data_IF_934488098204
#
_entry.id   IF_934488098204
#
_cell.length_a   1.000
_cell.length_b   1.000
_cell.length_c   1.000
_cell.angle_alpha   90.00
_cell.angle_beta   90.00
_cell.angle_gamma   90.00
#
_symmetry.space_group_name_H-M   'P 1'
#
loop_
_entity.id
_entity.type
_entity.pdbx_description
1 polymer ?
#
# COMPACT_ATOMS: atom_id res chain seq x y z
N UNK A 1 -11.26 -4.77 -9.23
CA UNK A 1 -12.31 -5.58 -7.90
C UNK A 1 -13.34 -4.43 -7.51
N UNK A 2 -14.69 -4.86 -7.03
CA UNK A 2 -15.33 -3.80 -6.33
C UNK A 2 -15.29 -4.10 -4.96
N UNK A 3 -15.49 -3.26 -4.13
CA UNK A 3 -15.86 -2.91 -2.52
C UNK A 3 -14.86 -2.06 -1.93
N UNK A 4 -15.16 -1.06 -1.68
CA UNK A 4 -14.51 0.48 -0.70
C UNK A 4 -14.95 -0.01 0.45
N UNK A 5 -14.57 0.46 1.54
CA UNK A 5 -15.04 0.37 3.63
C UNK A 5 -15.89 1.10 2.96
N UNK A 6 -17.60 0.74 3.49
CA UNK A 6 -18.47 1.42 3.70
C UNK A 6 -18.59 2.76 3.90
N UNK A 7 -18.99 3.85 3.14
CA UNK A 7 -18.89 5.36 4.01
C UNK A 7 -20.76 5.55 3.55
N UNK A 8 -21.50 4.73 4.38
CA UNK A 8 -22.91 5.18 3.98
C UNK A 8 -23.34 6.79 4.02
N UNK A 9 -24.39 7.20 3.76
CA UNK A 9 -24.82 8.71 3.91
C UNK A 9 -24.34 9.31 4.29
N UNK A 10 -23.79 10.21 4.26
CA UNK A 10 -23.04 11.44 5.23
C UNK A 10 -24.05 12.13 5.70
N UNK A 11 -25.11 12.52 5.20
CA UNK A 11 -26.01 13.04 5.57
C UNK A 11 -27.06 12.83 6.44
N UNK A 12 -27.46 11.60 6.03
CA UNK A 12 -28.35 10.29 6.76
C UNK A 12 -27.55 9.69 8.32
N UNK A 13 -26.83 10.18 9.78
CA UNK A 13 -26.49 9.52 10.46
C UNK A 13 -27.56 8.10 11.27
N UNK A 14 -28.91 8.70 11.17
CA UNK A 14 -29.97 7.71 11.62
C UNK A 14 -30.39 7.14 10.27
N UNK A 15 -30.31 5.46 10.45
CA UNK A 15 -31.12 4.79 9.69
C UNK A 15 -31.75 4.25 10.51
N UNK A 16 -31.26 3.94 12.09
CA UNK A 16 -32.26 3.12 13.29
C UNK A 16 -32.34 4.33 14.00
N UNK A 17 -33.32 4.68 14.92
CA UNK A 17 -33.39 5.19 16.13
C UNK A 17 -33.56 4.87 16.85
N UNK A 18 -34.02 3.22 16.77
CA UNK A 18 -33.78 2.02 18.17
C UNK A 18 -32.47 1.56 17.19
N UNK A 19 -31.41 1.26 18.06
CA UNK A 19 -30.62 0.80 17.90
C UNK A 19 -29.95 -0.39 18.81
N UNK A 20 -29.56 -1.49 18.86
CA UNK A 20 -29.59 -2.73 19.77
C UNK A 20 -29.56 -2.51 21.26
N UNK A 21 -29.31 -1.22 21.60
CA UNK A 21 -29.59 -0.28 23.08
C UNK A 21 -29.82 1.30 23.11
N UNK A 22 -31.45 1.05 23.25
CA UNK A 22 -31.73 2.46 23.03
C UNK A 22 -32.39 2.74 24.75
N UNK A 23 -32.00 4.16 24.99
CA UNK A 23 -32.04 4.89 25.71
C UNK A 23 -32.92 6.31 25.66
N UNK A 24 -34.01 6.21 25.63
CA UNK A 24 -34.70 7.74 25.64
C UNK A 24 -35.49 8.14 26.83
N UNK A 25 -35.20 8.94 27.12
CA UNK A 25 -36.53 9.47 28.54
C UNK A 25 -37.66 10.20 27.47
N UNK A 26 -38.68 9.68 28.40
CA UNK A 26 -39.98 9.68 27.83
C UNK A 26 -40.42 10.62 27.03
N UNK A 27 -40.44 10.14 25.63
CA UNK A 27 -40.61 11.57 24.05
C UNK A 27 -41.24 10.78 23.27
N UNK A 28 -41.98 11.04 22.50
CA UNK A 28 -42.95 10.28 21.85
C UNK A 28 -41.53 10.30 20.04
N UNK A 29 -41.54 8.85 19.93
CA UNK A 29 -40.82 9.15 18.48
C UNK A 29 -40.96 9.55 17.16
N UNK A 30 -41.96 10.09 17.03
CA UNK A 30 -42.63 10.03 15.80
C UNK A 30 -43.15 11.60 15.39
N UNK A 31 -42.07 12.76 15.77
CA UNK A 31 -42.24 14.01 15.05
C UNK A 31 -41.33 14.60 14.26
N UNK A 32 -41.70 14.67 12.67
CA UNK A 32 -40.41 14.69 11.73
C UNK A 32 -40.15 16.10 11.69
N UNK A 33 -40.45 17.22 13.01
CA UNK A 33 -40.29 18.52 12.87
C UNK A 33 -39.72 19.26 14.05
N UNK A 34 -39.88 18.08 15.27
CA UNK A 34 -39.00 18.59 16.50
C UNK A 34 -37.70 17.92 16.42
N UNK A 35 -36.92 19.50 17.23
CA UNK A 35 -35.77 19.22 16.84
C UNK A 35 -34.87 18.71 17.61
N UNK A 36 -34.73 17.72 18.77
CA UNK A 36 -33.57 17.27 19.85
C UNK A 36 -34.63 15.69 19.88
N UNK A 37 -34.11 14.50 20.20
CA UNK A 37 -34.47 13.58 20.83
C UNK A 37 -32.66 13.14 21.51
N UNK A 38 -32.82 13.51 22.55
CA UNK A 38 -31.71 13.17 23.65
C UNK A 38 -31.69 11.45 23.53
N UNK A 39 -31.55 10.85 22.12
CA UNK A 39 -31.24 9.43 21.61
C UNK A 39 -30.05 9.20 21.76
N UNK A 40 -29.33 7.76 22.66
CA UNK A 40 -28.32 7.67 22.63
C UNK A 40 -28.68 5.84 21.96
N UNK A 41 -27.97 5.46 20.56
CA UNK A 41 -28.21 4.41 20.32
C UNK A 41 -27.11 4.15 19.35
N UNK A 42 -26.83 2.52 19.48
CA UNK A 42 -25.66 1.31 19.14
C UNK A 42 -26.17 0.60 17.91
N UNK A 43 -25.13 0.47 17.50
CA UNK A 43 -25.61 -0.39 15.64
C UNK A 43 -24.35 -1.34 15.84
N UNK A 44 -24.29 -2.18 15.97
CA UNK A 44 -23.34 -3.66 15.25
C UNK A 44 -23.89 -4.31 14.10
N UNK A 45 -22.39 -4.40 13.02
CA UNK A 45 -22.89 -5.14 11.77
C UNK A 45 -21.34 -5.92 11.33
N UNK A 46 -21.61 -6.42 10.62
CA UNK A 46 -19.93 -7.05 9.75
C UNK A 46 -20.32 -6.51 8.53
N UNK A 47 -19.15 -6.76 7.95
CA UNK A 47 -18.50 -6.26 6.52
C UNK A 47 -17.76 -6.99 6.21
N UNK A 48 -18.03 -7.64 5.19
CA UNK A 48 -17.47 -9.06 4.51
C UNK A 48 -16.68 -8.05 3.19
N UNK A 49 -15.34 -8.52 3.02
CA UNK A 49 -14.45 -8.56 1.25
C UNK A 49 -14.25 -6.79 0.96
N UNK A 50 -14.05 -6.03 1.48
CA UNK A 50 -13.48 -5.01 0.78
C UNK A 50 -12.50 -4.76 -0.19
N UNK A 51 -12.22 -4.95 -1.25
CA UNK A 51 -11.41 -4.87 -2.72
C UNK A 51 -10.83 -3.47 -2.55
N UNK A 52 -9.76 -2.69 -2.13
CA UNK A 52 -9.62 -1.56 -2.42
C UNK A 52 -7.92 -1.43 -3.49
N UNK A 53 -8.85 -1.26 -4.60
CA UNK A 53 -8.32 -1.05 -5.71
C UNK A 53 -7.78 0.37 -5.95
N UNK A 54 -6.22 0.88 -6.75
CA UNK A 54 -6.01 2.13 -7.06
C UNK A 54 -4.55 1.98 -7.59
N UNK A 55 -4.27 3.08 -8.57
CA UNK A 55 -3.49 3.53 -8.91
C UNK A 55 -2.75 4.05 -7.46
N UNK A 56 -1.49 3.74 -7.47
CA UNK A 56 -0.60 4.08 -6.39
C UNK A 56 0.96 4.34 -7.24
N UNK A 57 1.70 5.39 -6.38
CA UNK A 57 2.66 6.15 -6.93
C UNK A 57 3.33 5.93 -5.66
N UNK A 58 4.92 5.80 -6.65
CA UNK A 58 5.72 5.57 -5.70
C UNK A 58 6.58 7.30 -5.29
N UNK A 59 6.55 7.03 -3.53
CA UNK A 59 6.83 8.88 -3.04
C UNK A 59 8.08 8.66 -2.79
N UNK A 60 9.20 9.19 -3.58
CA UNK A 60 11.00 8.67 -3.67
C UNK A 60 11.58 9.54 -4.25
N UNK A 61 12.64 10.44 -3.88
CA UNK A 61 13.54 11.79 -4.35
C UNK A 61 13.83 11.50 -5.83
N UNK A 62 14.16 12.49 -6.78
CA UNK A 62 14.21 12.31 -7.83
C UNK A 62 15.85 11.45 -8.14
N UNK A 63 16.92 11.97 -6.84
CA UNK A 63 18.03 11.07 -7.16
C UNK A 63 17.71 10.11 -6.17
N UNK A 64 18.93 8.93 -6.46
CA UNK A 64 19.00 7.74 -5.56
C UNK A 64 20.43 7.55 -5.17
N UNK A 65 20.89 6.85 -4.20
CA UNK A 65 22.48 7.09 -3.88
C UNK A 65 22.63 5.71 -4.44
N UNK A 66 23.33 5.13 -5.54
CA UNK A 66 24.57 4.13 -5.86
C UNK A 66 25.40 4.16 -6.90
N UNK A 67 26.23 2.97 -6.84
CA UNK A 67 27.48 3.44 -7.44
C UNK A 67 27.51 3.64 -9.17
N UNK A 68 28.33 4.60 -9.45
CA UNK A 68 28.58 4.61 -10.79
C UNK A 68 27.97 3.79 -11.66
N UNK A 69 28.07 3.88 -12.95
CA UNK A 69 27.43 3.16 -14.15
C UNK A 69 28.42 2.74 -14.89
N UNK A 70 28.23 1.34 -15.16
CA UNK A 70 29.36 1.03 -16.08
C UNK A 70 29.48 1.98 -17.59
N UNK A 71 30.53 2.31 -18.44
CA UNK A 71 30.18 3.46 -19.22
C UNK A 71 30.83 2.37 -20.67
N UNK A 72 31.50 3.25 -21.54
CA UNK A 72 31.72 2.88 -23.03
C UNK A 72 33.50 2.67 -22.94
N UNK A 73 33.85 3.07 -21.62
CA UNK A 73 35.26 2.70 -20.99
C UNK A 73 35.84 1.20 -20.59
N UNK A 74 34.43 0.91 -20.23
CA UNK A 74 34.88 -0.62 -19.66
C UNK A 74 34.39 -1.87 -20.77
N UNK A 75 35.14 -1.70 -21.60
CA UNK A 75 35.04 -2.19 -22.72
C UNK A 75 35.87 -3.73 -22.63
N UNK A 76 37.26 -4.13 -21.96
CA UNK A 76 37.44 -5.14 -21.84
C UNK A 76 37.40 -5.25 -20.26
N UNK A 77 36.36 -5.61 -19.74
CA UNK A 77 35.86 -5.13 -18.12
C UNK A 77 35.73 -4.07 -17.91
N UNK A 78 35.60 -4.30 -16.21
CA UNK A 78 35.08 -3.36 -15.34
C UNK A 78 36.55 -2.34 -14.92
N UNK A 79 36.74 -1.37 -15.60
CA UNK A 79 38.03 -0.47 -15.53
C UNK A 79 38.12 0.15 -14.08
N UNK A 80 37.06 0.11 -13.50
CA UNK A 80 37.33 0.85 -11.98
C UNK A 80 35.79 0.02 -11.32
N UNK A 81 36.31 -0.29 -9.70
CA UNK A 81 35.47 -0.75 -9.28
C UNK A 81 34.27 0.62 -8.76
N UNK A 82 33.04 0.57 -8.50
CA UNK A 82 31.57 0.80 -8.16
C UNK A 82 32.15 1.20 -6.69
N UNK A 83 33.09 1.80 -5.87
CA UNK A 83 33.72 2.63 -4.26
C UNK A 83 32.88 3.61 -3.54
N UNK A 84 32.16 3.98 -4.98
CA UNK A 84 32.07 5.48 -4.62
C UNK A 84 30.58 5.82 -4.68
N UNK A 85 29.75 6.15 -3.67
CA UNK A 85 28.11 6.47 -3.75
C UNK A 85 28.33 8.05 -4.77
N UNK A 86 27.36 7.41 -5.75
CA UNK A 86 26.62 8.46 -6.51
C UNK A 86 25.30 8.93 -6.77
N UNK A 87 24.84 10.25 -6.88
CA UNK A 87 23.92 10.48 -6.93
C UNK A 87 23.09 10.20 -8.28
N UNK A 88 22.39 9.38 -8.21
CA UNK A 88 21.86 8.97 -10.17
C UNK A 88 20.22 9.26 -9.74
N UNK A 89 19.78 9.15 -10.90
CA UNK A 89 17.96 9.40 -11.24
C UNK A 89 17.65 8.26 -10.87
N UNK A 90 16.93 8.41 -10.25
CA UNK A 90 16.24 7.55 -9.29
C UNK A 90 15.16 6.90 -10.19
N UNK A 91 15.07 5.11 -10.50
CA UNK A 91 14.46 4.32 -11.24
C UNK A 91 13.07 4.40 -10.90
N UNK A 92 12.93 4.48 -9.52
CA UNK A 92 11.22 4.67 -9.05
C UNK A 92 10.74 5.86 -9.25
N UNK A 93 11.05 7.31 -9.60
CA UNK A 93 10.46 8.21 -9.43
C UNK A 93 9.29 8.55 -10.32
N UNK A 94 8.20 8.93 -10.43
CA UNK A 94 7.30 9.21 -11.41
C UNK A 94 6.72 7.99 -11.74
N UNK A 95 7.03 6.85 -10.55
CA UNK A 95 6.35 5.34 -10.82
C UNK A 95 5.18 5.33 -10.91
N UNK A 96 4.25 4.27 -11.45
CA UNK A 96 3.25 3.46 -10.95
C UNK A 96 3.42 2.11 -10.17
N UNK A 97 2.69 2.32 -9.87
CA UNK A 97 2.03 0.02 -9.58
C UNK A 97 1.24 -0.12 -10.02
N UNK A 98 1.27 -1.52 -10.67
CA UNK A 98 0.71 -1.73 -11.89
C UNK A 98 -0.78 -2.26 -11.14
N UNK A 99 -0.41 -3.36 -10.12
CA UNK A 99 -1.30 -3.41 -9.31
C UNK A 99 -1.97 -2.98 -7.99
N UNK A 100 -2.42 -3.19 -6.93
CA UNK A 100 -2.77 -2.63 -5.29
C UNK A 100 -4.21 -3.11 -4.81
N UNK A 101 -3.74 -4.60 -4.58
CA UNK A 101 -5.32 -4.89 -3.62
C UNK A 101 -5.20 -4.65 -2.05
N UNK A 102 -6.29 -4.26 -1.96
CA UNK A 102 -6.01 -4.63 -0.27
C UNK A 102 -7.83 -5.26 0.33
N UNK A 103 -7.47 -6.59 0.90
CA UNK A 103 -8.72 -7.21 1.17
C UNK A 103 -8.89 -7.52 2.30
N UNK A 104 -10.40 -6.48 3.04
CA UNK A 104 -10.60 -6.19 4.46
C UNK A 104 -11.80 -6.53 4.89
N UNK A 105 -11.82 -7.46 6.35
CA UNK A 105 -13.13 -8.49 6.43
C UNK A 105 -13.39 -7.54 7.99
N UNK A 106 -13.91 -6.82 8.57
CA UNK A 106 -14.04 -6.56 10.04
C UNK A 106 -15.11 -6.45 10.26
N UNK A 107 -15.64 -6.22 11.50
CA UNK A 107 -16.68 -5.85 12.32
C UNK A 107 -16.98 -4.15 12.53
N UNK A 108 -18.31 -4.34 12.29
CA UNK A 108 -18.58 -2.55 12.69
C UNK A 108 -19.07 -2.05 13.89
N UNK A 109 -18.84 -0.90 14.69
CA UNK A 109 -19.42 -0.69 15.64
C UNK A 109 -19.59 0.98 15.57
N UNK A 110 -20.85 1.36 15.46
CA UNK A 110 -21.52 2.84 15.45
C UNK A 110 -21.91 3.26 16.85
N UNK A 111 -21.54 4.62 17.06
CA UNK A 111 -22.61 4.61 18.37
C UNK A 111 -23.34 6.33 17.65
N UNK A 112 -24.73 6.57 17.87
CA UNK A 112 -25.51 7.72 17.62
C UNK A 112 -25.46 8.37 18.72
N UNK A 113 -25.28 9.79 18.78
CA UNK A 113 -25.47 10.68 19.89
C UNK A 113 -26.48 11.93 19.33
N UNK A 114 -27.23 11.47 20.36
CA UNK A 114 -28.36 12.95 19.85
C UNK A 114 -28.90 12.92 18.06
N UNK A 115 -29.03 11.68 17.63
CA UNK A 115 -29.50 11.71 16.00
C UNK A 115 -29.28 12.44 15.40
N UNK A 116 -27.65 12.96 15.68
CA UNK A 116 -27.42 13.83 14.76
C UNK A 116 -25.44 13.87 14.24
N UNK A 117 -25.02 13.13 15.48
CA UNK A 117 -23.54 12.92 15.31
C UNK A 117 -23.43 11.25 15.80
N UNK A 118 -22.85 10.38 14.68
CA UNK A 118 -23.04 9.10 14.65
C UNK A 118 -21.07 8.91 15.02
N UNK A 119 -20.17 8.39 16.09
CA UNK A 119 -19.35 7.62 15.90
C UNK A 119 -18.69 6.47 15.84
N UNK A 120 -18.22 6.03 14.65
CA UNK A 120 -17.81 4.92 14.33
C UNK A 120 -16.60 3.99 14.59
N UNK A 121 -16.83 2.62 14.50
CA UNK A 121 -15.32 2.22 14.28
C UNK A 121 -15.36 0.66 13.65
N UNK A 122 -14.56 0.18 12.73
CA UNK A 122 -14.43 -0.95 12.50
C UNK A 122 -13.30 -1.84 12.87
N UNK A 123 -13.32 -3.02 13.01
CA UNK A 123 -12.19 -3.99 13.72
C UNK A 123 -12.21 -5.03 13.06
N UNK A 124 -10.90 -5.35 12.16
CA UNK A 124 -11.30 -6.36 11.17
C UNK A 124 -9.81 -6.81 11.07
N UNK A 125 -9.49 -7.96 9.84
CA UNK A 125 -7.94 -8.61 9.23
C UNK A 125 -8.15 -8.02 7.83
N UNK A 126 -6.87 -7.44 7.38
CA UNK A 126 -6.28 -7.17 6.59
C UNK A 126 -5.19 -8.02 5.54
N UNK A 127 -5.53 -8.65 4.44
CA UNK A 127 -4.28 -9.03 3.39
C UNK A 127 -4.24 -8.18 2.20
N UNK A 128 -3.27 -8.55 1.48
CA UNK A 128 -2.37 -7.60 0.38
C UNK A 128 -1.84 -8.26 -0.26
N UNK A 129 -1.83 -7.23 -1.57
CA UNK A 129 -1.32 -7.91 -2.84
C UNK A 129 -0.87 -6.43 -3.54
N UNK A 130 0.83 -6.68 -3.61
CA UNK A 130 1.29 -5.14 -4.85
C UNK A 130 1.77 -6.02 -5.84
N UNK A 131 1.56 -5.27 -7.05
CA UNK A 131 2.39 -5.62 -8.40
C UNK A 131 3.03 -4.69 -8.87
N UNK A 132 4.32 -4.47 -9.39
CA UNK A 132 4.62 -3.48 -9.96
C UNK A 132 6.02 -4.13 -10.98
N UNK A 133 6.41 -2.98 -11.91
CA UNK A 133 7.48 -2.98 -12.24
C UNK A 133 8.66 -2.50 -11.42
N UNK A 134 9.96 -3.36 -11.60
CA UNK A 134 11.37 -3.20 -10.76
C UNK A 134 11.42 -2.12 -10.61
N UNK A 135 11.62 -1.19 -11.74
CA UNK A 135 12.10 0.28 -11.07
C UNK A 135 11.21 0.92 -10.03
N UNK A 136 9.61 0.60 -9.86
CA UNK A 136 8.95 1.22 -8.61
C UNK A 136 9.38 0.30 -7.37
N UNK A 137 10.21 -0.32 -7.41
CA UNK A 137 11.13 -0.96 -6.07
C UNK A 137 12.51 -0.82 -6.06
N UNK A 138 12.88 0.34 -6.62
CA UNK A 138 14.38 0.13 -6.93
C UNK A 138 15.54 -1.08 -6.86
N UNK A 139 14.90 -2.36 -7.84
CA UNK A 139 15.65 -3.00 -7.71
C UNK A 139 17.29 -2.87 -8.99
N UNK A 140 17.74 -2.82 -7.60
CA UNK A 140 19.43 -2.61 -8.01
C UNK A 140 19.82 -3.54 -7.98
N UNK A 141 21.22 -3.93 -8.67
CA UNK A 141 22.33 -4.62 -8.90
C UNK A 141 23.84 -4.12 -8.74
N UNK A 142 24.85 -5.16 -8.20
CA UNK A 142 26.35 -4.78 -8.56
C UNK A 142 26.35 -5.52 -10.27
N UNK A 143 26.64 -4.89 -11.08
CA UNK A 143 27.36 -5.43 -12.41
C UNK A 143 28.61 -5.26 -12.60
N UNK A 144 29.94 -6.59 -12.49
CA UNK A 144 30.92 -6.51 -12.72
C UNK A 144 31.86 -5.65 -11.42
N UNK A 145 33.09 -6.66 -11.45
CA UNK A 145 34.14 -6.18 -10.55
C UNK A 145 35.41 -6.33 -10.85
N UNK A 146 35.97 -5.50 -11.00
CA UNK A 146 37.61 -5.85 -11.02
C UNK A 146 38.01 -6.64 -9.82
N UNK A 147 37.79 -6.66 -8.54
CA UNK A 147 37.83 -7.03 -7.38
C UNK A 147 38.21 -8.54 -7.74
N UNK A 148 39.52 -9.16 -7.29
CA UNK A 148 39.55 -10.67 -7.71
C UNK A 148 38.56 -11.07 -6.71
N UNK A 149 37.83 -12.54 -7.14
CA UNK A 149 37.21 -13.00 -6.07
C UNK A 149 37.15 -13.04 -4.66
N UNK A 150 38.46 -13.34 -4.19
CA UNK A 150 39.05 -13.82 -2.67
C UNK A 150 39.15 -12.51 -2.21
N UNK A 151 39.00 -11.56 -2.52
CA UNK A 151 38.97 -10.22 -1.97
C UNK A 151 37.76 -9.07 -2.01
N UNK A 152 36.35 -10.16 -3.03
CA UNK A 152 34.76 -9.39 -2.83
C UNK A 152 34.34 -9.59 -1.64
N UNK A 153 34.61 -10.17 -0.50
CA UNK A 153 33.45 -9.90 0.57
C UNK A 153 33.99 -8.63 1.68
N UNK A 154 35.34 -8.80 1.27
CA UNK A 154 36.18 -7.20 1.91
C UNK A 154 36.00 -6.08 1.37
N UNK A 155 35.23 -5.74 -0.17
CA UNK A 155 35.31 -4.54 -0.94
C UNK A 155 33.76 -3.68 -0.65
N UNK A 156 34.42 -3.03 -0.40
CA UNK A 156 33.47 -1.68 -0.49
C UNK A 156 32.85 -1.17 -1.96
N UNK A 157 32.02 -2.25 -2.55
CA UNK A 157 31.26 -2.65 -3.87
C UNK A 157 30.04 -1.88 -3.67
N UNK A 158 29.50 -0.55 -4.54
CA UNK A 158 28.13 -0.32 -4.10
C UNK A 158 27.21 -0.35 -5.71
N UNK A 159 26.28 -0.92 -5.78
CA UNK A 159 25.29 -1.72 -6.91
C UNK A 159 25.44 -0.28 -7.94
N UNK A 160 25.61 -0.89 -8.96
CA UNK A 160 25.81 0.05 -10.03
C UNK A 160 25.23 -0.12 -11.37
N UNK A 161 23.84 -1.06 -11.30
CA UNK A 161 22.96 -1.18 -12.30
C UNK A 161 21.74 -1.05 -11.72
N UNK A 162 20.23 -0.65 -12.73
CA UNK A 162 19.06 -0.07 -11.89
C UNK A 162 18.28 -1.82 -12.72
N UNK A 163 18.21 -2.75 -12.48
CA UNK A 163 17.37 -3.35 -13.25
C UNK A 163 15.68 -3.07 -13.69
N UNK A 164 15.38 -2.45 -14.60
CA UNK A 164 14.43 -1.70 -14.86
C UNK A 164 13.19 -2.65 -15.29
N UNK A 165 13.77 -3.65 -15.86
CA UNK A 165 12.95 -4.39 -16.63
C UNK A 165 12.22 -5.81 -16.44
N UNK A 166 11.62 -5.35 -15.49
CA UNK A 166 11.33 -6.64 -14.35
C UNK A 166 9.96 -6.54 -13.68
N UNK A 167 9.59 -7.64 -13.09
CA UNK A 167 8.09 -7.65 -12.38
C UNK A 167 8.71 -8.17 -10.83
N UNK A 168 8.06 -7.35 -10.01
CA UNK A 168 8.09 -7.41 -8.48
C UNK A 168 6.42 -7.53 -7.90
N UNK A 169 6.41 -8.42 -7.35
CA UNK A 169 5.18 -9.57 -6.24
C UNK A 169 5.37 -9.44 -5.24
N UNK A 170 4.18 -8.67 -4.37
CA UNK A 170 4.84 -8.98 -3.19
C UNK A 170 3.07 -9.31 -2.49
N UNK A 171 3.16 -10.30 -2.13
CA UNK A 171 1.84 -10.85 -1.13
C UNK A 171 2.03 -10.78 0.60
N UNK A 172 0.88 -9.85 1.32
CA UNK A 172 1.16 -9.76 2.68
C UNK A 172 -0.06 -10.95 3.56
N UNK A 173 0.60 -11.03 4.46
CA UNK A 173 0.02 -12.22 5.52
C UNK A 173 -0.68 -11.31 6.00
N UNK A 174 -2.09 -12.00 6.87
CA UNK A 174 -3.87 -11.14 7.27
C UNK A 174 -3.02 -10.80 8.35
N UNK A 175 -3.17 -9.49 8.40
CA UNK A 175 -2.74 -8.90 10.05
C UNK A 175 -4.43 -8.06 10.48
N UNK A 176 -4.21 -7.55 12.02
CA UNK A 176 -5.89 -6.69 12.08
C UNK A 176 -5.30 -5.59 11.80
N UNK A 177 -6.62 -5.00 11.34
CA UNK A 177 -6.84 -3.77 11.14
C UNK A 177 -7.82 -3.10 11.29
N UNK A 178 -8.15 -1.61 11.81
CA UNK A 178 -9.00 -0.82 12.98
C UNK A 178 -9.40 0.59 11.82
N UNK A 179 -10.58 0.65 12.15
CA UNK A 179 -10.42 2.28 11.70
C UNK A 179 -11.53 2.72 12.81
N UNK A 180 -11.06 4.03 12.58
CA UNK A 180 -12.36 5.17 13.45
C UNK A 180 -12.49 6.22 12.28
N UNK A 181 -13.88 6.23 12.75
CA UNK A 181 -15.04 7.97 12.51
C UNK A 181 -15.54 8.29 12.81
N UNK A 182 -16.43 9.68 12.56
CA UNK A 182 -17.34 10.20 13.06
C UNK A 182 -18.43 10.77 11.79
N UNK A 183 -19.33 10.71 11.86
CA UNK A 183 -20.52 11.89 10.83
C UNK A 183 -21.14 12.55 11.78
N UNK A 184 -21.68 13.95 11.19
CA UNK A 184 -22.34 14.60 11.70
C UNK A 184 -23.57 15.75 10.90
N UNK A 185 -24.71 15.64 11.04
CA UNK A 185 -25.08 16.77 10.62
C UNK A 185 -25.14 18.08 10.75
N UNK A 186 -24.47 18.64 9.51
CA UNK A 186 -23.57 20.09 10.16
C UNK A 186 -24.90 20.99 9.68
N UNK A 187 -26.36 20.92 8.90
CA UNK A 187 -27.41 21.47 8.90
C UNK A 187 -28.30 21.08 8.42
N UNK A 188 -29.03 21.77 9.22
CA UNK A 188 -31.22 20.79 8.67
C UNK A 188 -31.93 21.90 8.13
N UNK A 189 -32.48 22.13 6.84
CA UNK A 189 -33.99 23.09 6.80
C UNK A 189 -35.00 22.62 6.11
N UNK A 190 -35.89 22.16 6.66
CA UNK A 190 -37.26 21.86 6.75
C UNK A 190 -36.61 19.86 6.49
N UNK A 191 -36.50 19.50 5.27
CA UNK A 191 -36.60 18.04 4.69
C UNK A 191 -35.28 17.77 3.75
N UNK A 192 -34.39 19.21 4.29
CA UNK A 192 -32.86 19.06 3.68
C UNK A 192 -31.88 18.85 4.90
N UNK A 193 -31.04 18.43 4.71
CA UNK A 193 -29.64 17.62 5.34
C UNK A 193 -28.52 17.72 5.00
N UNK A 194 -27.33 18.68 5.65
CA UNK A 194 -26.27 18.57 4.86
C UNK A 194 -25.34 17.59 6.10
N UNK A 195 -24.76 17.17 5.61
CA UNK A 195 -23.87 16.20 6.49
C UNK A 195 -22.33 16.34 6.00
N UNK A 196 -21.56 15.55 6.88
CA UNK A 196 -19.86 15.15 6.72
C UNK A 196 -19.86 14.00 7.73
N UNK A 197 -18.75 13.37 6.94
CA UNK A 197 -18.10 12.30 7.84
C UNK A 197 -16.60 12.45 7.20
N UNK A 198 -15.78 11.87 8.28
CA UNK A 198 -14.51 11.41 8.33
C UNK A 198 -13.91 10.27 8.76
N UNK A 199 -12.77 9.34 8.59
CA UNK A 199 -12.79 8.36 8.88
C UNK A 199 -11.48 8.12 8.52
N UNK A 200 -10.51 7.82 9.68
CA UNK A 200 -9.24 6.70 9.19
C UNK A 200 -9.07 5.32 10.02
N UNK A 201 -8.10 4.58 9.02
CA UNK A 201 -8.28 3.30 8.74
C UNK A 201 -6.36 2.99 8.70
N UNK A 202 -5.84 2.01 9.22
CA UNK A 202 -4.69 1.97 9.83
C UNK A 202 -4.56 0.06 10.02
N UNK A 203 -3.59 -0.15 8.80
CA UNK A 203 -3.37 -2.13 9.14
C UNK A 203 -1.93 -1.84 9.12
N UNK A 204 -1.23 -2.99 9.44
CA UNK A 204 0.82 -2.90 9.29
C UNK A 204 0.68 -4.81 9.04
N UNK A 205 0.42 -5.46 7.59
CA UNK A 205 0.63 -6.32 7.43
C UNK A 205 2.06 -6.75 7.77
N UNK A 206 2.42 -7.83 7.21
CA UNK A 206 3.82 -8.44 7.52
C UNK A 206 4.37 -8.77 5.82
N UNK A 207 5.04 -8.46 4.98
CA UNK A 207 5.03 -9.51 3.95
C UNK A 207 5.37 -10.70 3.67
N UNK A 208 4.48 -11.47 3.69
CA UNK A 208 4.79 -12.94 3.58
C UNK A 208 5.38 -13.61 2.33
N UNK A 209 5.20 -13.06 0.63
CA UNK A 209 5.94 -13.65 -0.26
C UNK A 209 6.23 -12.18 -0.46
N UNK A 210 7.41 -11.94 -1.17
CA UNK A 210 8.35 -11.38 -2.20
C UNK A 210 8.96 -12.30 -3.65
N UNK A 211 8.04 -12.18 -4.56
CA UNK A 211 8.62 -12.35 -5.82
C UNK A 211 9.23 -11.09 -6.90
N UNK A 212 10.70 -11.87 -7.39
CA UNK A 212 11.06 -11.09 -8.20
C UNK A 212 11.30 -11.74 -8.99
N UNK A 213 11.18 -11.60 -10.08
CA UNK A 213 10.94 -12.17 -11.73
C UNK A 213 11.62 -10.84 -12.53
N UNK A 214 13.15 -10.90 -13.11
CA UNK A 214 14.05 -10.36 -13.60
C UNK A 214 14.58 -11.41 -14.77
N UNK A 215 15.04 -10.48 -15.96
CA UNK A 215 16.18 -11.53 -16.82
C UNK A 215 17.41 -12.05 -16.60
N UNK A 216 18.10 -10.93 -15.25
CA UNK A 216 19.52 -11.37 -14.41
C UNK A 216 19.16 -12.03 -13.27
N UNK A 217 17.72 -12.03 -12.64
CA UNK A 217 17.90 -12.53 -11.09
C UNK A 217 16.75 -13.03 -11.21
N UNK A 218 16.38 -14.57 -11.08
CA UNK A 218 14.98 -14.76 -10.46
C UNK A 218 14.77 -15.60 -8.93
N UNK A 219 14.02 -14.76 -7.89
CA UNK A 219 14.20 -15.17 -6.50
C UNK A 219 12.97 -15.22 -5.70
N UNK A 220 12.61 -16.10 -5.16
CA UNK A 220 11.24 -15.78 -4.28
C UNK A 220 11.82 -15.99 -2.66
N UNK A 221 11.09 -14.94 -1.96
CA UNK A 221 11.45 -14.87 -0.08
C UNK A 221 10.23 -15.16 0.18
N UNK A 222 9.96 -16.36 1.48
CA UNK A 222 9.00 -15.92 1.97
C UNK A 222 9.48 -15.57 3.39
N UNK A 223 8.45 -14.81 3.81
CA UNK A 223 8.76 -13.56 5.68
C UNK A 223 10.05 -12.88 5.27
N UNK A 224 10.22 -12.02 3.76
CA UNK A 224 10.91 -11.28 3.81
C UNK A 224 12.00 -11.07 4.81
N UNK A 225 13.32 -10.56 5.25
CA UNK A 225 13.84 -9.46 5.71
C UNK A 225 14.66 -8.82 5.48
N UNK A 226 15.22 -7.75 6.00
CA UNK A 226 15.93 -6.64 5.55
C UNK A 226 16.47 -5.56 6.01
N UNK A 227 16.79 -4.34 5.79
CA UNK A 227 17.16 -3.79 6.37
C UNK A 227 17.07 -2.21 6.59
N UNK A 228 16.22 -1.80 7.36
CA UNK A 228 15.02 -0.35 7.36
C UNK A 228 16.45 0.28 7.57
N UNK A 229 16.45 1.96 6.52
CA UNK A 229 16.80 3.00 6.81
C UNK A 229 18.43 2.77 6.26
N UNK A 230 18.84 1.75 5.13
CA UNK A 230 20.22 1.54 5.75
C UNK A 230 20.86 1.83 3.98
N UNK A 231 21.91 2.55 4.35
CA UNK A 231 22.61 2.73 2.73
C UNK A 231 22.87 2.25 2.32
N UNK A 232 23.40 2.09 0.79
CA UNK A 232 24.32 1.19 -0.03
C UNK A 232 25.87 1.11 0.36
N UNK A 233 26.49 0.63 0.13
CA UNK A 233 25.92 -0.79 -0.33
C UNK A 233 25.55 -1.47 1.12
N UNK A 234 24.87 -2.80 1.32
CA UNK A 234 24.66 -3.89 1.68
C UNK A 234 25.35 -4.49 2.85
N UNK A 235 25.00 -4.98 3.67
CA UNK A 235 26.32 -5.45 4.61
C UNK A 235 26.47 -7.14 3.56
N UNK A 236 27.63 -7.68 3.32
CA UNK A 236 28.08 -8.60 2.80
C UNK A 236 27.41 -9.87 3.17
N UNK A 237 26.73 -10.08 4.21
CA UNK A 237 25.79 -11.06 4.68
C UNK A 237 24.19 -11.07 4.18
N UNK A 238 24.09 -9.82 3.99
CA UNK A 238 22.72 -9.75 3.41
C UNK A 238 22.09 -10.55 2.74
N UNK A 239 20.94 -11.24 2.69
CA UNK A 239 20.50 -12.60 2.12
C UNK A 239 20.79 -13.89 2.26
N UNK A 240 21.72 -13.85 3.29
CA UNK A 240 22.50 -15.62 3.85
C UNK A 240 21.26 -15.28 5.41
N UNK A 241 21.71 -16.31 5.84
CA UNK A 241 21.08 -16.93 7.18
C UNK A 241 22.16 -16.36 8.47
N UNK A 242 23.64 -15.75 8.05
CA UNK A 242 23.96 -14.83 8.55
C UNK A 242 24.21 -13.74 9.21
N UNK A 243 23.01 -13.37 8.45
CA UNK A 243 22.76 -11.54 8.22
C UNK A 243 22.08 -10.83 9.65
N UNK A 244 22.40 -9.86 10.30
CA UNK A 244 22.60 -9.62 11.57
C UNK A 244 21.21 -8.00 11.28
N UNK A 245 20.96 -7.69 12.31
CA UNK A 245 20.20 -6.44 12.05
C UNK A 245 19.05 -6.14 11.00
N UNK A 246 18.82 -7.39 10.35
CA UNK A 246 17.23 -7.44 10.10
C UNK A 246 15.88 -7.22 10.66
N UNK A 247 14.77 -6.66 10.21
CA UNK A 247 13.62 -6.60 10.33
C UNK A 247 13.10 -7.52 9.05
N UNK A 248 11.37 -7.88 9.62
CA UNK A 248 10.45 -8.24 8.92
C UNK A 248 10.14 -7.38 7.89
N UNK A 249 10.17 -7.51 6.70
CA UNK A 249 9.39 -6.28 5.84
C UNK A 249 7.80 -5.87 6.46
N UNK A 250 7.71 -5.09 6.16
CA UNK A 250 6.24 -4.77 6.86
C UNK A 250 5.70 -3.55 5.70
N UNK A 251 4.14 -3.49 5.65
CA UNK A 251 3.71 -2.41 5.33
C UNK A 251 2.79 -1.67 5.77
N UNK A 252 3.16 -0.48 6.60
CA UNK A 252 2.37 0.42 7.33
C UNK A 252 0.82 1.05 6.05
N UNK A 253 -0.23 0.61 5.79
CA UNK A 253 -1.03 1.09 5.49
C UNK A 253 -2.01 2.44 6.27
N UNK A 254 -1.88 3.47 5.31
CA UNK A 254 -2.81 4.15 6.40
C UNK A 254 -3.96 5.12 4.94
N UNK A 255 -5.34 5.61 5.65
CA UNK A 255 -6.20 5.40 4.43
C UNK A 255 -6.73 6.84 5.69
N UNK A 256 -6.83 8.29 4.74
CA UNK A 256 -8.26 8.82 5.06
C UNK A 256 -9.32 9.06 4.38
N UNK A 257 -10.24 8.88 4.67
CA UNK A 257 -11.31 9.92 4.17
C UNK A 257 -12.32 10.85 4.49
N UNK A 258 -12.75 11.81 3.95
CA UNK A 258 -13.63 13.12 4.02
C UNK A 258 -14.66 12.85 2.77
N UNK A 259 -16.11 12.86 3.07
CA UNK A 259 -16.90 13.40 2.63
C UNK A 259 -17.94 14.26 3.32
N UNK A 260 -18.93 14.76 2.50
CA UNK A 260 -19.71 15.68 2.61
C UNK A 260 -20.73 15.71 1.66
N UNK A 261 -22.39 15.86 1.86
CA UNK A 261 -23.43 15.20 1.43
C UNK A 261 -24.49 16.00 1.93
N UNK A 262 -25.64 16.06 0.71
CA UNK A 262 -26.83 16.69 0.40
C UNK A 262 -27.69 15.71 0.42
N UNK A 263 -28.28 15.45 1.52
CA UNK A 263 -29.97 14.44 1.37
C UNK A 263 -30.82 15.59 1.15
N UNK A 264 -32.25 15.07 0.42
CA UNK A 264 -33.85 15.29 1.08
C UNK A 264 -34.65 14.15 1.07
N UNK A 265 -35.32 14.34 1.89
CA UNK A 265 -36.22 13.77 3.16
C UNK A 265 -37.70 13.54 1.68
N UNK A 266 -38.08 12.48 1.02
CA UNK A 266 -39.24 12.63 0.14
C UNK A 266 -40.35 11.19 0.47
N UNK A 267 -40.77 11.48 1.95
CA UNK A 267 -41.76 10.60 2.35
C UNK A 267 -40.98 9.21 3.10
N UNK A 268 -40.88 8.18 1.71
CA UNK A 268 -40.12 7.01 2.62
C UNK A 268 -38.11 6.90 1.51
N UNK A 269 -38.87 7.63 0.41
CA UNK A 269 -37.37 8.25 -0.29
C UNK A 269 -36.15 9.42 0.41
N UNK A 270 -34.97 9.11 0.31
CA UNK A 270 -34.17 10.27 1.04
C UNK A 270 -33.23 10.02 -0.14
N UNK A 271 -33.11 10.54 -1.49
CA UNK A 271 -32.09 10.64 -2.33
C UNK A 271 -30.96 11.60 -1.22
N UNK A 272 -29.87 11.35 -2.30
CA UNK A 272 -28.40 12.29 -1.67
C UNK A 272 -27.49 12.33 -2.99
N UNK A 273 -27.06 13.31 -2.81
CA UNK A 273 -25.56 13.96 -3.46
C UNK A 273 -24.31 14.12 -2.64
N UNK A 274 -23.16 13.63 -2.92
CA UNK A 274 -22.06 14.01 -1.98
C UNK A 274 -21.16 13.84 -2.59
N UNK A 275 -19.72 14.46 -2.50
CA UNK A 275 -18.66 14.44 -2.62
C UNK A 275 -17.46 13.72 -1.57
N UNK A 276 -16.99 13.09 -1.93
CA UNK A 276 -16.16 12.34 -1.56
C UNK A 276 -14.23 12.63 -1.72
N UNK A 277 -13.44 12.82 -0.54
CA UNK A 277 -12.16 13.07 -0.99
C UNK A 277 -11.46 11.46 0.35
N UNK A 278 -10.70 10.63 -0.39
CA UNK A 278 -9.55 9.93 -0.07
C UNK A 278 -8.21 10.21 -0.43
N UNK A 279 -7.49 9.78 0.44
CA UNK A 279 -5.64 9.40 0.40
C UNK A 279 -5.82 8.31 1.23
N UNK A 280 -4.71 7.67 0.42
CA UNK A 280 -4.47 6.58 1.05
C UNK A 280 -2.22 6.65 0.79
N UNK A 281 -1.84 5.94 1.55
CA UNK A 281 -0.85 5.94 2.01
C UNK A 281 -0.27 4.32 2.44
N UNK A 282 1.02 4.07 1.91
CA UNK A 282 1.77 2.32 2.12
C UNK A 282 2.95 2.96 2.37
N UNK A 283 3.92 2.50 3.60
CA UNK A 283 5.09 2.92 3.99
C UNK A 283 6.08 1.77 4.45
N UNK A 284 6.94 1.66 3.80
CA UNK A 284 7.80 0.35 3.80
C UNK A 284 8.83 0.67 4.78
N UNK A 285 9.01 1.65 5.55
CA UNK A 285 10.28 2.42 6.25
C UNK A 285 11.45 1.93 5.43
N UNK A 286 11.38 2.28 3.73
CA UNK A 286 12.43 2.11 3.31
C UNK A 286 13.34 1.01 3.19
N UNK A 287 12.47 -0.41 3.32
CA UNK A 287 13.54 -1.78 4.01
C UNK A 287 14.04 -2.10 2.45
N UNK A 288 15.49 -2.12 2.61
CA UNK A 288 16.09 -2.63 1.62
C UNK A 288 16.56 -4.56 2.17
N UNK A 289 16.27 -5.43 0.98
CA UNK A 289 16.02 -6.57 0.65
C UNK A 289 17.17 -6.81 -0.41
N UNK A 290 17.96 -7.66 0.31
CA UNK A 290 19.23 -8.75 -0.75
C UNK A 290 18.40 -9.76 -1.21
N UNK A 291 18.97 -9.93 -2.27
CA UNK A 291 18.32 -11.26 -2.73
C UNK A 291 19.17 -12.60 -2.28
N UNK A 292 18.34 -13.67 -2.36
CA UNK A 292 18.66 -15.06 -1.01
C UNK A 292 19.91 -15.49 -1.78
N UNK A 293 21.45 -15.69 -0.60
CA UNK A 293 22.53 -16.21 -1.52
C UNK A 293 22.93 -17.54 0.41
N UNK A 294 23.66 -18.08 -0.66
CA UNK A 294 24.23 -19.00 0.55
C UNK A 294 25.72 -18.59 1.10
N UNK A 295 25.93 -18.69 2.69
CA UNK A 295 26.88 -17.88 3.59
C UNK A 295 28.41 -18.19 2.56
N UNK A 296 28.31 -19.48 2.14
CA UNK A 296 29.49 -19.92 1.69
C UNK A 296 29.31 -20.09 0.14
N UNK A 297 30.21 -19.73 -0.65
CA UNK A 297 29.99 -20.68 -1.53
C UNK A 297 30.39 -22.07 -1.95
N UNK A 298 29.49 -23.00 -2.00
CA UNK A 298 29.25 -24.25 -2.43
C UNK A 298 30.01 -24.73 -4.05
N UNK A 299 29.27 -23.53 -4.64
CA UNK A 299 29.73 -23.66 -6.62
C UNK A 299 30.30 -22.48 -6.62
N UNK A 300 31.15 -22.16 -7.34
CA UNK A 300 31.36 -20.43 -8.15
C UNK A 300 30.92 -20.28 -9.07
N UNK A 301 29.28 -20.47 -9.07
CA UNK A 301 28.23 -20.07 -9.89
C UNK A 301 27.93 -18.70 -9.72
N UNK A 302 27.96 -18.04 -10.64
CA UNK A 302 27.13 -16.29 -10.83
C UNK A 302 26.51 -16.75 -11.76
N UNK A 303 24.92 -15.23 -11.64
CA UNK A 303 24.30 -15.63 -12.33
C UNK A 303 24.93 -15.09 -13.93
N UNK A 304 25.37 -15.85 -15.11
CA UNK A 304 25.52 -15.55 -16.36
C UNK A 304 24.33 -14.51 -16.90
N UNK A 305 25.19 -13.43 -17.54
CA UNK A 305 23.95 -12.50 -18.37
C UNK A 305 24.60 -12.78 -19.91
N UNK A 306 24.41 -13.46 -20.34
CA UNK A 306 24.83 -13.59 -21.57
C UNK A 306 24.18 -12.15 -22.96
N UNK A 307 23.23 -11.44 -22.61
CA UNK A 307 22.48 -10.70 -23.15
C UNK A 307 22.93 -9.49 -23.03
N UNK A 308 23.53 -9.09 -21.90
CA UNK A 308 23.76 -7.39 -21.47
C UNK A 308 25.32 -7.57 -22.03
N UNK A 309 26.35 -8.53 -21.82
CA UNK A 309 27.64 -8.45 -22.61
C UNK A 309 27.89 -7.90 -24.07
N UNK A 310 26.93 -8.33 -24.99
CA UNK A 310 26.85 -8.02 -26.01
C UNK A 310 27.93 -8.02 -27.01
N UNK A 311 29.11 -8.59 -26.84
CA UNK A 311 30.45 -9.23 -27.22
C UNK A 311 31.40 -9.32 -26.17
N UNK A 312 31.48 -10.63 -25.04
CA UNK A 312 31.96 -11.04 -24.07
C UNK A 312 32.85 -11.85 -23.96
N UNK A 313 34.16 -12.46 -23.59
CA UNK A 313 34.87 -13.65 -23.48
C UNK A 313 35.12 -13.99 -22.01
N UNK A 314 34.44 -14.59 -21.52
CA UNK A 314 34.55 -15.12 -19.88
C UNK A 314 36.30 -15.22 -19.33
N UNK A 315 36.29 -14.02 -18.83
CA UNK A 315 37.98 -14.10 -17.94
C UNK A 315 38.27 -15.29 -17.11
N UNK A 316 39.54 -15.69 -17.69
CA UNK A 316 39.99 -17.14 -16.38
C UNK A 316 39.73 -16.69 -14.97
N UNK A 317 39.53 -18.12 -14.16
CA UNK A 317 39.26 -17.84 -12.52
C UNK A 317 40.58 -17.25 -12.44
N UNK A 318 40.76 -16.58 -11.10
CA UNK A 318 41.98 -15.88 -10.66
C UNK A 318 42.67 -14.65 -11.26
N UNK A 319 42.03 -14.14 -12.55
CA UNK A 319 42.80 -13.38 -12.94
C UNK A 319 41.71 -11.98 -12.65
N UNK A 320 42.32 -10.21 -12.70
CA UNK A 320 42.34 -9.65 -12.73
C UNK A 320 40.68 -9.28 -13.26
N UNK A 321 39.35 -8.68 -12.78
CA UNK A 321 38.18 -9.12 -13.58
C UNK A 321 37.31 -10.25 -13.86
N UNK A 322 37.83 -11.31 -13.11
CA UNK A 322 37.34 -12.93 -13.44
C UNK A 322 35.68 -12.31 -13.05
N UNK A 323 35.45 -11.48 -12.29
CA UNK A 323 33.87 -10.93 -11.80
C UNK A 323 33.19 -10.12 -13.49
N UNK A 324 33.58 -9.59 -14.11
CA UNK A 324 33.52 -8.54 -14.50
C UNK A 324 32.07 -8.77 -15.08
N UNK A 325 31.75 -10.33 -15.70
CA UNK A 325 30.72 -10.11 -16.66
C UNK A 325 29.52 -10.91 -15.73
N UNK A 326 29.56 -10.91 -14.59
CA UNK A 326 28.84 -11.52 -14.18
C UNK A 326 27.90 -10.30 -12.53
N UNK A 327 26.44 -10.57 -12.26
CA UNK A 327 25.58 -10.20 -11.70
C UNK A 327 26.20 -10.69 -9.96
N UNK A 328 26.77 -9.86 -9.02
CA UNK A 328 27.42 -10.38 -7.65
C UNK A 328 25.81 -10.21 -6.45
N UNK A 329 25.54 -9.05 -6.87
CA UNK A 329 24.80 -8.95 -5.43
C UNK A 329 23.64 -7.93 -6.27
N UNK A 330 22.08 -8.33 -6.12
CA UNK A 330 20.95 -7.91 -6.42
C UNK A 330 20.06 -7.90 -4.82
N UNK A 331 19.87 -6.47 -5.19
CA UNK A 331 18.96 -5.86 -3.83
C UNK A 331 17.79 -4.82 -4.61
N UNK A 332 16.83 -4.92 -3.79
CA UNK A 332 15.16 -3.65 -4.09
C UNK A 332 15.42 -3.21 -2.54
N UNK A 333 14.48 -1.76 -3.03
CA UNK A 333 13.73 -1.41 -1.92
C UNK A 333 12.45 -1.28 -1.82
N UNK A 334 11.70 -1.37 -0.69
CA UNK A 334 10.01 -0.83 -0.50
C UNK A 334 10.17 0.75 -0.66
N UNK A 335 9.60 0.79 -1.28
CA UNK A 335 9.54 2.55 -0.85
C UNK A 335 8.18 2.59 -0.54
N UNK A 336 7.91 4.08 -0.38
CA UNK A 336 6.52 4.34 -0.10
C UNK A 336 6.07 4.80 -1.00
N UNK A 337 4.32 4.40 -0.95
CA UNK A 337 3.75 4.88 -2.15
C UNK A 337 2.59 5.37 -1.67
N UNK A 338 1.65 6.17 -2.46
CA UNK A 338 0.73 7.15 -2.32
C UNK A 338 -0.18 6.93 -3.43
N UNK A 339 -1.29 6.69 -2.81
CA UNK A 339 -2.81 6.60 -3.65
C UNK A 339 -2.47 8.45 -4.23
N UNK A 340 -3.20 8.13 -5.75
CA UNK A 340 -3.38 10.06 -6.55
C UNK A 340 -4.60 10.32 -5.40
N UNK A 341 -4.47 11.63 -5.13
CA UNK A 341 -5.72 12.02 -4.76
C UNK A 341 -7.12 12.12 -5.67
N UNK A 342 -8.01 11.52 -4.38
CA UNK A 342 -9.28 10.60 -5.25
C UNK A 342 -10.35 11.85 -4.79
N UNK A 343 -11.18 12.50 -5.93
CA UNK A 343 -12.53 12.95 -5.02
C UNK A 343 -13.15 13.13 -6.63
N UNK A 344 -14.54 13.01 -5.80
CA UNK A 344 -15.34 13.02 -6.94
C UNK A 344 -16.82 12.61 -6.28
N UNK A 345 -18.20 12.16 -7.08
CA UNK A 345 -19.03 12.47 -6.53
C UNK A 345 -19.88 11.00 -5.88
N UNK A 346 -20.57 10.99 -5.54
CA UNK A 346 -21.29 9.83 -4.62
C UNK A 346 -22.86 10.21 -5.03
N UNK A 347 -23.89 9.07 -5.30
CA UNK A 347 -24.87 9.53 -5.46
C UNK A 347 -25.92 8.25 -4.95
N UNK A 348 -27.01 8.52 -4.07
CA UNK A 348 -27.81 7.36 -3.96
C UNK A 348 -28.94 7.69 -3.26
N UNK A 349 -29.98 6.60 -2.69
CA UNK A 349 -31.10 6.82 -1.96
C UNK A 349 -31.26 5.80 -1.47
N UNK A 350 -31.51 6.26 0.10
CA UNK A 350 -31.97 6.02 1.40
C UNK A 350 -33.85 5.11 0.90
N UNK A 351 -34.40 3.82 1.17
CA UNK A 351 -35.58 3.83 1.14
C UNK A 351 -35.31 3.05 2.73
N UNK A 352 -36.65 4.43 3.63
CA UNK A 352 -36.92 3.74 4.75
C UNK A 352 -37.93 3.33 5.24
N UNK A 353 -38.62 2.35 6.21
CA UNK A 353 -39.26 2.06 6.82
C UNK A 353 -39.49 2.05 8.34
N UNK A 354 -40.27 3.13 8.83
CA UNK A 354 -39.85 3.38 10.25
C UNK A 354 -39.72 2.24 11.18
N UNK A 355 -38.92 1.50 11.54
CA UNK A 355 -38.38 1.01 11.91
C UNK A 355 -38.02 -0.83 11.92
N UNK A 356 -38.64 -1.28 10.75
CA UNK A 356 -38.37 -2.18 9.69
C UNK A 356 -36.93 -2.74 9.35
N UNK A 357 -37.02 -1.95 8.01
CA UNK A 357 -35.60 -1.63 7.07
C UNK A 357 -35.15 -0.87 6.64
N UNK A 358 -33.97 -0.75 6.55
CA UNK A 358 -33.94 0.14 5.58
C UNK A 358 -32.94 -0.04 4.56
N UNK A 359 -32.84 -0.01 3.25
CA UNK A 359 -32.14 -0.52 2.03
C UNK A 359 -31.70 1.44 1.26
N UNK A 360 -30.46 1.14 1.36
CA UNK A 360 -29.58 1.90 0.35
C UNK A 360 -28.97 1.73 -0.73
N UNK A 361 -29.40 2.24 -1.70
CA UNK A 361 -28.81 2.06 -3.31
C UNK A 361 -27.56 3.29 -3.49
N UNK A 362 -26.16 3.38 -3.56
CA UNK A 362 -25.36 4.22 -3.54
C UNK A 362 -24.37 3.95 -4.65
N UNK A 363 -24.16 4.76 -6.12
CA UNK A 363 -23.15 4.88 -6.75
C UNK A 363 -22.05 5.47 -6.04
N UNK A 364 -20.70 5.24 -7.16
CA UNK A 364 -19.84 6.33 -6.16
C UNK A 364 -18.55 6.31 -7.85
N UNK A 365 -18.02 7.38 -7.78
CA UNK A 365 -17.22 7.56 -8.59
C UNK A 365 -15.85 7.71 -8.51
N UNK A 366 -15.69 7.61 -7.45
CA UNK A 366 -14.13 7.86 -6.40
C UNK A 366 -13.50 6.54 -6.42
N UNK A 367 -13.94 5.51 -5.40
CA UNK A 367 -13.42 4.78 -4.85
C UNK A 367 -13.77 3.56 -5.68
N UNK A 368 -14.91 3.36 -6.32
CA UNK A 368 -15.47 2.16 -6.99
C UNK A 368 -15.84 2.76 -8.45
N UNK A 369 -15.93 2.00 -9.33
CA UNK A 369 -16.63 1.98 -10.45
C UNK A 369 -18.02 1.52 -10.41
N UNK A 370 -18.60 1.71 -9.40
CA UNK A 370 -19.93 0.80 -9.07
C UNK A 370 -20.83 1.14 -8.41
N UNK A 371 -21.88 0.50 -8.01
CA UNK A 371 -22.87 0.72 -7.64
C UNK A 371 -23.13 -0.87 -6.67
N UNK A 372 -23.83 -0.34 -5.06
CA UNK A 372 -23.97 -1.14 -4.03
C UNK A 372 -25.37 -0.87 -3.87
N UNK A 373 -25.60 -1.97 -3.12
CA UNK A 373 -26.91 -2.01 -2.42
C UNK A 373 -26.49 -2.46 -1.37
N UNK A 374 -27.35 -2.08 -0.12
CA UNK A 374 -27.21 -2.32 0.99
C UNK A 374 -27.97 -2.17 2.23
#
# INVERSE_FOLDING_TARGET
SLQALPVGNPAEPSLMIDGILWEGFGGDPCDPCTTWCDAISMRMGYYGDFVFDRVLKTDVNKEFQMGAAPTTSDVAGLQNDPTTNVARPNPAYGKHMQDAEMFTNAAYMALNIWDRFDVFCTLGATTGYLKGNSASFNLVGLFGTKTQASSFNTANLFPNTALNQAVVELYTDTTFAWSVGARAALWECGCATLGASFQYAQSKPKVEELNVLCNASEFTINKPKGYVGAEFPLDITAGTEAATGTKDASIDYHEWQASLALSYRLNMFTPYIGVKWSRVSFDADTIRIAQPKLAEAILDVTTLNPTIAGKGTVVASGSENDLADTMQIVSLQLNKMKSRKSCGIAVGTTIVDADKYAVTVETRLIDERAAHVN
#
